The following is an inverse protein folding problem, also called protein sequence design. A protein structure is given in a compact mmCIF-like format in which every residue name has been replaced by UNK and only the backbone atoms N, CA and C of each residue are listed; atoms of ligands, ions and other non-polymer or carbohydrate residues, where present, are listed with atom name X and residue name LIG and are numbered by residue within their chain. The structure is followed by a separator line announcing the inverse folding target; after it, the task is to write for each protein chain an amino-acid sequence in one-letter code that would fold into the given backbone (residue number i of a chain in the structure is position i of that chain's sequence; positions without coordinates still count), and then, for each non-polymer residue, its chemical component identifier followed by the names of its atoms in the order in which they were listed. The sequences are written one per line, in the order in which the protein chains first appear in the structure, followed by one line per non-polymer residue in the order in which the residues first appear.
data_IF_677180493497
#
_entry.id   IF_677180493497
#
_cell.length_a   1.000
_cell.length_b   1.000
_cell.length_c   1.000
_cell.angle_alpha   90.00
_cell.angle_beta   90.00
_cell.angle_gamma   90.00
#
_symmetry.space_group_name_H-M   'P 1'
#
loop_
_entity.id
_entity.type
_entity.pdbx_description
1 polymer ?
#
# COMPACT_ATOMS: atom_id res chain seq x y z
N UNK A 1 7.29 30.28 -15.77
CA UNK A 1 8.38 29.52 -14.76
C UNK A 1 7.76 28.22 -15.04
N UNK A 2 8.33 27.46 -15.62
CA UNK A 2 8.09 25.74 -16.18
C UNK A 2 9.36 24.72 -15.91
N UNK A 3 10.52 26.06 -15.42
CA UNK A 3 11.51 25.22 -15.14
C UNK A 3 12.05 25.65 -13.67
N UNK A 4 10.99 25.57 -12.94
CA UNK A 4 11.20 26.13 -11.34
C UNK A 4 12.22 26.00 -10.57
N UNK A 5 13.80 26.21 -10.77
CA UNK A 5 14.77 26.28 -9.57
C UNK A 5 14.40 26.64 -8.28
N UNK A 6 13.91 26.04 -7.53
CA UNK A 6 13.68 26.37 -6.40
C UNK A 6 14.86 26.45 -5.55
N UNK A 7 15.42 27.38 -4.40
CA UNK A 7 16.47 26.71 -3.76
C UNK A 7 16.80 25.46 -3.42
N UNK A 8 16.32 24.46 -3.28
CA UNK A 8 16.97 23.20 -3.60
C UNK A 8 16.20 22.40 -3.01
N UNK A 9 15.08 22.68 -1.92
CA UNK A 9 14.17 22.35 -1.34
C UNK A 9 13.32 22.38 -0.89
N UNK A 10 12.80 21.02 -1.24
CA UNK A 10 11.36 20.40 -0.88
C UNK A 10 11.44 20.35 0.75
N UNK A 11 10.11 20.96 1.19
CA UNK A 11 9.56 21.11 2.43
C UNK A 11 8.21 20.71 2.87
N UNK A 12 8.20 19.76 3.73
CA UNK A 12 6.87 19.02 4.09
C UNK A 12 5.86 20.47 4.48
N UNK A 13 4.76 20.50 3.51
CA UNK A 13 3.81 21.89 4.03
C UNK A 13 3.04 21.20 5.39
N UNK A 14 3.71 20.53 6.00
CA UNK A 14 2.64 20.62 7.56
C UNK A 14 3.66 20.32 8.56
N UNK A 15 5.32 20.44 8.50
CA UNK A 15 6.33 21.11 9.11
C UNK A 15 7.08 22.61 9.23
N UNK A 16 6.46 22.86 7.82
CA UNK A 16 7.05 24.54 7.62
C UNK A 16 6.66 25.72 8.85
N UNK A 17 6.66 25.95 9.43
CA UNK A 17 6.16 27.21 10.18
C UNK A 17 6.22 28.51 9.26
N UNK A 18 5.23 29.19 8.73
CA UNK A 18 5.48 30.37 8.00
C UNK A 18 5.47 31.63 8.82
N UNK A 19 6.93 32.09 8.50
CA UNK A 19 6.93 33.56 9.75
C UNK A 19 7.59 34.82 8.96
N UNK A 20 7.30 34.80 7.24
CA UNK A 20 7.26 35.87 6.15
C UNK A 20 6.47 35.26 5.35
N UNK A 21 6.06 36.11 4.40
CA UNK A 21 5.46 35.86 3.30
C UNK A 21 6.04 35.06 2.39
N UNK A 22 5.82 33.89 1.82
CA UNK A 22 5.87 32.93 1.18
C UNK A 22 5.63 32.43 -0.13
N UNK A 23 6.17 32.31 -1.32
CA UNK A 23 5.87 31.57 -2.44
C UNK A 23 5.66 30.49 -2.42
N UNK A 24 5.19 29.79 -2.91
CA UNK A 24 4.15 28.20 -2.96
C UNK A 24 4.03 27.53 -4.34
N UNK A 25 4.95 26.55 -4.89
CA UNK A 25 4.75 25.79 -6.16
C UNK A 25 3.71 24.80 -5.87
N UNK A 26 2.30 24.94 -6.52
CA UNK A 26 1.44 24.22 -6.59
C UNK A 26 1.42 23.84 -7.73
N UNK A 27 1.55 22.27 -8.03
CA UNK A 27 1.17 21.20 -9.68
C UNK A 27 -0.33 21.49 -9.35
N UNK A 28 -0.71 22.06 -10.91
CA UNK A 28 -2.03 22.76 -11.12
C UNK A 28 -2.93 21.65 -10.39
N UNK A 29 -2.82 20.54 -10.76
CA UNK A 29 -3.58 19.42 -10.52
C UNK A 29 -3.89 19.32 -8.84
N UNK A 30 -3.20 20.11 -7.97
CA UNK A 30 -3.70 20.18 -6.71
C UNK A 30 -4.39 21.59 -6.32
N UNK A 31 -4.91 22.10 -7.37
CA UNK A 31 -6.10 23.27 -6.86
C UNK A 31 -7.19 22.58 -7.49
N UNK A 32 -7.85 21.68 -8.36
CA UNK A 32 -8.98 20.45 -9.04
C UNK A 32 -9.69 19.60 -8.08
N UNK A 33 -9.00 19.99 -6.99
CA UNK A 33 -9.65 18.92 -6.13
C UNK A 33 -11.20 19.74 -5.53
N UNK A 34 -11.46 18.46 -5.66
CA UNK A 34 -13.48 19.33 -5.23
C UNK A 34 -13.87 17.96 -3.49
N UNK A 35 -14.76 18.76 -2.85
CA UNK A 35 -15.37 18.01 -1.98
C UNK A 35 -16.84 17.44 -2.69
N UNK A 36 -17.55 16.15 -2.11
CA UNK A 36 -18.06 15.36 -2.83
C UNK A 36 -18.87 14.95 -1.54
N UNK A 37 -19.66 14.50 -1.76
CA UNK A 37 -21.13 13.16 -0.73
C UNK A 37 -21.42 12.14 -1.49
N UNK A 38 -21.33 11.01 -1.00
CA UNK A 38 -21.62 9.43 -1.22
C UNK A 38 -22.42 8.99 -0.37
N UNK A 39 -23.39 7.82 -1.08
CA UNK A 39 -24.05 7.24 -0.23
C UNK A 39 -23.44 5.70 -0.25
N UNK A 40 -23.37 4.61 1.13
CA UNK A 40 -23.02 3.31 1.14
C UNK A 40 -24.03 3.03 0.10
N UNK A 41 -23.34 1.76 -0.78
CA UNK A 41 -24.64 1.20 -1.85
C UNK A 41 -24.54 -0.35 -1.12
N UNK A 42 -22.98 -0.95 -1.27
CA UNK A 42 -22.75 -2.13 -0.86
C UNK A 42 -21.81 -2.56 0.02
N UNK A 43 -22.17 -3.18 0.50
CA UNK A 43 -20.89 -3.72 1.51
C UNK A 43 -20.65 -5.45 1.22
N UNK A 44 -19.56 -6.05 1.30
CA UNK A 44 -19.56 -7.02 1.12
C UNK A 44 -17.91 -7.72 1.86
N UNK A 45 -18.09 -8.44 2.97
CA UNK A 45 -16.87 -9.06 3.44
C UNK A 45 -15.80 -10.28 2.66
N UNK A 46 -14.80 -9.74 2.45
CA UNK A 46 -14.09 -10.58 1.21
C UNK A 46 -12.71 -11.82 2.20
N UNK A 47 -12.19 -11.26 3.28
CA UNK A 47 -11.57 -11.70 4.35
C UNK A 47 -11.63 -11.65 5.83
N UNK A 48 -11.77 -12.00 6.55
CA UNK A 48 -12.09 -11.99 8.01
C UNK A 48 -11.21 -10.29 7.67
N UNK A 49 -10.36 -9.58 7.84
CA UNK A 49 -9.94 -8.48 7.71
C UNK A 49 -10.00 -7.48 6.68
N UNK A 50 -10.70 -7.80 5.63
CA UNK A 50 -10.97 -7.32 4.33
C UNK A 50 -12.17 -6.77 3.96
N UNK A 51 -12.87 -6.00 3.21
CA UNK A 51 -14.07 -5.73 2.98
C UNK A 51 -14.35 -4.93 1.78
N UNK A 52 -14.98 -5.33 1.07
CA UNK A 52 -15.52 -4.05 -0.53
C UNK A 52 -16.73 -3.09 0.09
N UNK A 53 -16.09 -1.68 -0.12
CA UNK A 53 -17.36 -1.12 0.06
C UNK A 53 -17.16 -0.35 -1.29
N UNK A 54 -18.90 -0.15 -1.61
CA UNK A 54 -19.22 0.84 -2.46
C UNK A 54 -19.70 1.98 -2.54
N UNK A 55 -19.67 2.94 -3.01
CA UNK A 55 -19.97 4.68 -2.68
C UNK A 55 -20.71 4.95 -4.21
N UNK A 56 -22.01 5.29 -4.05
CA UNK A 56 -22.51 5.85 -5.16
C UNK A 56 -22.60 7.86 -4.89
N UNK A 57 -21.56 8.28 -5.59
CA UNK A 57 -21.58 10.07 -5.28
C UNK A 57 -22.56 10.33 -5.53
N UNK A 58 -23.26 11.76 -5.14
CA UNK A 58 -24.14 12.64 -5.46
C UNK A 58 -24.10 13.33 -6.44
N UNK A 59 -23.10 13.51 -7.24
CA UNK A 59 -22.30 14.34 -8.61
C UNK A 59 -21.54 13.11 -8.83
N UNK A 60 -21.50 13.25 -10.26
CA UNK A 60 -20.10 12.49 -10.94
C UNK A 60 -18.86 13.03 -10.77
N UNK A 61 -18.26 12.08 -10.61
CA UNK A 61 -16.33 12.00 -10.60
C UNK A 61 -15.68 11.09 -11.17
N UNK A 62 -14.92 12.52 -12.03
CA UNK A 62 -14.22 11.46 -13.10
C UNK A 62 -12.93 11.20 -12.35
N UNK A 63 -12.26 9.96 -12.40
CA UNK A 63 -10.74 9.74 -11.49
C UNK A 63 -10.55 8.17 -12.98
N UNK A 64 -9.34 8.26 -12.34
CA UNK A 64 -8.23 7.13 -13.46
C UNK A 64 -7.94 6.41 -12.55
N UNK A 65 -7.95 5.19 -12.90
CA UNK A 65 -7.30 4.10 -11.97
C UNK A 65 -6.47 4.30 -11.35
N UNK A 66 -5.92 3.44 -10.36
CA UNK A 66 -4.98 3.78 -9.51
C UNK A 66 -5.08 5.37 -8.67
N UNK A 67 -5.65 6.02 -8.73
CA UNK A 67 -5.92 7.36 -8.44
C UNK A 67 -6.61 6.77 -6.64
N UNK A 68 -6.70 7.96 -5.49
CA UNK A 68 -7.68 7.59 -4.68
C UNK A 68 -8.54 8.61 -4.15
N UNK A 69 -9.26 8.45 -3.34
CA UNK A 69 -10.30 9.60 -2.68
C UNK A 69 -9.72 9.93 -0.87
N UNK A 70 -10.42 10.94 -0.14
CA UNK A 70 -9.95 11.40 1.21
C UNK A 70 -11.38 11.41 1.61
N UNK A 71 -11.32 10.16 2.46
CA UNK A 71 -12.79 10.24 3.14
C UNK A 71 -12.55 10.87 5.12
N UNK A 72 -13.33 12.09 4.65
CA UNK A 72 -13.29 13.31 5.81
C UNK A 72 -13.91 12.21 7.37
N UNK A 73 -13.81 12.58 7.96
CA UNK A 73 -14.01 12.16 9.82
C UNK A 73 -14.76 13.09 10.05
N UNK A 74 -16.10 12.56 10.87
CA UNK A 74 -16.76 13.47 11.45
C UNK A 74 -16.34 14.58 12.31
N UNK A 75 -16.45 15.80 12.31
CA UNK A 75 -15.66 16.54 13.59
C UNK A 75 -16.31 16.40 15.02
N UNK A 76 -17.59 16.45 14.86
CA UNK A 76 -18.07 15.81 16.25
C UNK A 76 -17.47 15.03 16.76
N UNK A 77 -17.58 13.76 16.09
CA UNK A 77 -16.71 12.59 16.72
C UNK A 77 -15.64 12.90 16.65
N UNK A 78 -14.97 13.37 15.98
CA UNK A 78 -13.26 13.43 15.92
C UNK A 78 -12.99 14.42 17.46
N UNK A 79 -14.05 15.32 17.95
CA UNK A 79 -14.10 15.85 19.35
C UNK A 79 -14.30 15.04 20.00
N UNK A 80 -15.70 14.43 20.50
CA UNK A 80 -15.90 13.32 21.34
C UNK A 80 -14.74 12.31 21.48
N UNK A 81 -14.81 12.03 20.54
CA UNK A 81 -13.53 11.00 21.26
C UNK A 81 -12.10 11.84 21.32
N UNK A 82 -11.59 12.55 21.13
CA UNK A 82 -10.25 13.04 21.51
C UNK A 82 -10.88 13.43 23.10
N UNK A 83 -11.97 14.08 23.24
CA UNK A 83 -12.13 13.93 25.04
C UNK A 83 -11.93 12.82 25.77
N UNK A 84 -12.56 12.34 25.34
CA UNK A 84 -12.82 10.50 25.47
C UNK A 84 -11.70 9.88 25.82
N UNK A 85 -10.53 10.00 24.82
CA UNK A 85 -9.34 9.07 24.85
C UNK A 85 -7.99 10.11 24.54
N UNK A 86 -7.91 11.29 24.66
CA UNK A 86 -6.76 12.44 24.61
C UNK A 86 -5.64 11.68 25.28
N UNK A 87 -6.14 12.05 26.93
CA UNK A 87 -4.97 11.79 27.54
C UNK A 87 -4.64 10.12 27.77
N UNK A 88 -5.23 8.68 27.41
CA UNK A 88 -4.86 7.61 26.90
C UNK A 88 -3.70 7.53 26.11
N UNK A 89 -3.71 8.06 25.25
CA UNK A 89 -2.81 9.00 23.84
C UNK A 89 -1.99 9.37 23.82
N UNK A 90 -1.56 10.33 24.44
CA UNK A 90 -0.57 10.96 25.14
C UNK A 90 0.49 10.36 25.67
N UNK A 91 -0.11 9.31 27.15
CA UNK A 91 0.04 8.70 27.93
C UNK A 91 1.21 7.39 26.66
N UNK A 92 0.24 6.71 26.09
CA UNK A 92 1.36 5.89 24.98
C UNK A 92 1.60 6.23 24.53
N UNK A 93 1.61 7.52 24.45
CA UNK A 93 2.99 8.25 23.12
C UNK A 93 3.84 9.33 23.89
N UNK A 94 3.77 9.32 25.41
CA UNK A 94 4.91 8.97 25.97
C UNK A 94 5.82 7.86 26.36
N UNK A 95 5.43 6.61 26.33
CA UNK A 95 5.96 5.08 26.50
C UNK A 95 6.43 4.82 25.51
N UNK A 96 6.21 5.06 24.54
CA UNK A 96 6.58 4.81 23.05
C UNK A 96 7.97 5.78 22.41
N UNK A 97 7.42 6.88 23.16
CA UNK A 97 8.88 7.94 23.10
C UNK A 97 8.53 8.89 21.38
N UNK A 98 6.74 8.66 21.49
CA UNK A 98 6.33 9.57 19.84
C UNK A 98 5.60 10.75 20.31
N UNK A 99 6.26 11.95 19.44
CA UNK A 99 5.87 12.89 19.27
C UNK A 99 4.15 12.85 19.52
N UNK A 100 3.45 13.45 20.52
CA UNK A 100 1.85 13.53 20.31
C UNK A 100 1.26 15.07 19.73
N UNK A 101 0.38 14.40 18.67
CA UNK A 101 0.24 15.82 18.28
C UNK A 101 -1.44 15.94 18.89
N UNK A 102 -1.91 16.84 19.47
CA UNK A 102 -3.42 17.25 20.00
C UNK A 102 -4.06 17.47 18.70
N UNK A 103 -5.54 16.97 18.93
CA UNK A 103 -6.40 17.58 18.14
C UNK A 103 -6.92 19.00 18.10
N UNK A 104 -6.65 19.82 17.15
CA UNK A 104 -7.28 20.92 16.65
C UNK A 104 -8.93 21.50 17.00
N UNK A 105 -10.07 21.32 17.88
CA UNK A 105 -11.24 21.18 17.34
C UNK A 105 -11.39 23.02 16.05
N UNK A 106 -12.68 22.34 15.45
CA UNK A 106 -12.49 22.67 13.84
C UNK A 106 -11.57 22.21 12.85
N UNK A 107 -10.57 21.19 12.97
CA UNK A 107 -10.42 20.75 12.09
C UNK A 107 -10.87 19.28 11.46
N UNK A 108 -11.10 19.30 10.24
CA UNK A 108 -11.77 18.40 9.63
C UNK A 108 -10.48 17.08 9.39
N UNK A 109 -10.41 16.10 9.34
CA UNK A 109 -9.59 14.79 10.02
C UNK A 109 -9.84 14.35 8.40
N UNK A 110 -8.88 13.69 7.81
CA UNK A 110 -9.34 12.70 6.38
C UNK A 110 -8.21 11.87 6.15
N UNK A 111 -8.75 10.54 5.79
CA UNK A 111 -7.91 9.17 5.64
C UNK A 111 -8.11 8.72 4.12
N UNK A 112 -6.97 8.56 3.46
CA UNK A 112 -6.94 8.22 1.91
C UNK A 112 -7.18 6.79 1.84
N UNK A 113 -8.12 6.43 0.78
CA UNK A 113 -8.14 5.37 0.20
C UNK A 113 -8.30 5.35 -1.12
N UNK A 114 -7.73 4.51 -1.53
CA UNK A 114 -7.59 4.18 -2.96
C UNK A 114 -8.57 3.52 -3.82
N UNK A 115 -8.91 4.11 -5.15
CA UNK A 115 -10.40 3.25 -5.74
C UNK A 115 -9.72 1.67 -6.27
N UNK A 116 -11.00 1.01 -6.68
CA UNK A 116 -10.36 -0.65 -6.80
C UNK A 116 -11.33 -0.89 -8.32
N UNK A 117 -12.12 0.49 -8.69
CA UNK A 117 -13.05 -0.18 -9.82
C UNK A 117 -12.07 1.15 -10.79
N UNK A 118 -12.49 0.70 -12.05
CA UNK A 118 -12.27 1.62 -13.40
C UNK A 118 -14.03 2.05 -13.77
N UNK A 119 -14.93 2.04 -13.24
CA UNK A 119 -16.24 2.84 -13.25
C UNK A 119 -15.61 4.55 -12.57
N UNK A 120 -16.76 5.28 -13.25
CA UNK A 120 -16.52 6.97 -13.39
C UNK A 120 -17.52 7.58 -12.48
N UNK A 121 -18.53 6.49 -12.12
CA UNK A 121 -19.42 6.82 -11.54
C UNK A 121 -19.74 5.83 -10.06
N UNK A 122 -18.84 5.42 -9.68
CA UNK A 122 -18.99 3.99 -8.25
C UNK A 122 -17.75 4.00 -7.71
N UNK A 123 -17.97 4.01 -6.69
CA UNK A 123 -16.33 4.15 -6.05
C UNK A 123 -16.20 2.60 -5.59
N UNK A 124 -15.63 1.48 -5.49
CA UNK A 124 -15.32 0.87 -5.29
C UNK A 124 -13.81 0.83 -4.41
N UNK A 125 -14.14 0.49 -2.87
CA UNK A 125 -12.75 0.85 -1.93
C UNK A 125 -12.49 -0.62 -1.55
N UNK A 126 -11.30 -1.09 -0.82
CA UNK A 126 -11.24 -1.98 -0.48
C UNK A 126 -10.37 -1.76 1.13
N UNK A 127 -11.53 -1.95 2.14
CA UNK A 127 -10.98 -1.25 3.58
C UNK A 127 -10.52 -2.82 4.27
N UNK A 128 -9.19 -2.44 5.08
CA UNK A 128 -8.57 -3.64 5.46
C UNK A 128 -9.46 -3.33 7.03
N UNK A 129 -9.17 -4.00 7.76
CA UNK A 129 -9.52 -3.67 9.36
C UNK A 129 -7.84 -3.93 10.00
N UNK A 130 -7.45 -2.85 10.88
CA UNK A 130 -6.09 -2.97 11.09
C UNK A 130 -6.57 -3.49 12.96
N UNK A 131 -6.26 -4.83 12.61
CA UNK A 131 -6.08 -5.78 14.40
C UNK A 131 -5.71 -4.92 14.96
N UNK A 132 -6.08 -5.03 16.07
CA UNK A 132 -5.79 -4.69 17.58
C UNK A 132 -5.53 -5.46 18.33
N UNK A 133 -4.37 -5.57 18.65
CA UNK A 133 -4.01 -5.89 20.36
C UNK A 133 -2.88 -5.18 21.03
N UNK A 134 -3.98 -4.63 22.39
CA UNK A 134 -3.61 -3.58 23.32
C UNK A 134 -2.63 -3.80 23.64
N UNK A 135 -2.09 -5.01 24.14
CA UNK A 135 -0.73 -5.66 24.46
C UNK A 135 0.20 -6.36 23.63
N UNK A 136 0.25 -6.30 22.32
CA UNK A 136 1.36 -5.45 21.38
C UNK A 136 2.06 -4.93 21.31
N UNK A 137 3.04 -4.97 21.73
CA UNK A 137 4.10 -3.64 21.31
C UNK A 137 4.31 -2.78 20.13
N UNK A 138 3.64 -2.01 19.77
CA UNK A 138 3.63 -1.20 18.27
C UNK A 138 5.13 -1.15 17.95
N UNK A 139 5.66 -1.29 17.24
CA UNK A 139 7.09 -1.34 16.37
C UNK A 139 7.50 0.18 17.12
N UNK A 140 8.63 0.01 18.01
CA UNK A 140 9.46 1.17 17.92
C UNK A 140 9.65 2.40 16.80
N UNK A 141 9.14 3.67 16.93
CA UNK A 141 9.36 4.26 16.07
C UNK A 141 8.28 4.28 14.36
N UNK A 142 7.24 3.89 14.93
CA UNK A 142 5.92 4.18 14.27
C UNK A 142 5.60 5.71 14.41
N UNK A 143 4.67 6.60 13.01
CA UNK A 143 4.46 8.08 12.98
C UNK A 143 4.03 8.25 14.23
N UNK A 144 4.07 9.77 14.50
CA UNK A 144 3.79 10.20 15.37
C UNK A 144 2.39 10.49 15.96
N UNK A 145 1.65 10.38 17.28
CA UNK A 145 1.09 9.81 17.73
C UNK A 145 0.36 10.62 17.77
N UNK A 146 -0.61 11.07 16.20
CA UNK A 146 -2.17 10.85 15.70
C UNK A 146 -2.50 9.40 15.79
N UNK A 147 -2.74 9.27 17.13
CA UNK A 147 -2.79 7.45 17.13
C UNK A 147 -3.74 6.78 16.11
N UNK A 148 -3.62 6.23 15.60
CA UNK A 148 -4.74 4.67 15.32
C UNK A 148 -5.24 4.54 15.98
N UNK A 149 -5.07 4.15 17.34
CA UNK A 149 -5.43 3.46 18.72
C UNK A 149 -6.36 4.35 18.99
N UNK A 150 -6.66 5.30 18.93
CA UNK A 150 -7.62 6.46 19.66
C UNK A 150 -8.88 6.75 17.86
N UNK A 151 -8.46 7.23 17.22
CA UNK A 151 -9.26 6.87 16.31
C UNK A 151 -10.20 5.44 16.08
N UNK A 152 -9.48 4.71 15.83
CA UNK A 152 -9.75 2.76 16.26
C UNK A 152 -10.78 2.73 16.95
N UNK A 153 -10.81 3.34 18.41
CA UNK A 153 -12.24 2.49 18.89
C UNK A 153 -13.11 3.32 18.21
N UNK A 154 -13.08 3.98 17.35
CA UNK A 154 -14.25 4.53 16.53
C UNK A 154 -14.38 3.97 15.21
N UNK A 155 -12.91 3.77 14.70
CA UNK A 155 -13.08 2.88 13.44
C UNK A 155 -13.34 1.46 13.83
N UNK A 156 -13.31 0.92 14.94
CA UNK A 156 -14.68 -0.24 15.55
C UNK A 156 -15.98 0.08 16.18
N UNK A 157 -15.97 1.56 16.75
CA UNK A 157 -17.62 1.76 16.93
C UNK A 157 -18.27 2.07 15.68
N UNK A 158 -17.83 2.46 15.00
CA UNK A 158 -18.01 2.97 13.69
C UNK A 158 -17.23 3.10 12.40
N UNK A 159 -16.83 1.94 12.02
CA UNK A 159 -15.84 0.92 11.27
C UNK A 159 -16.77 1.72 9.98
N UNK A 160 -15.36 1.63 9.21
CA UNK A 160 -16.38 1.47 7.86
C UNK A 160 -16.80 0.39 6.79
N UNK A 161 -16.46 -0.94 8.44
CA UNK A 161 -17.27 -2.06 8.39
C UNK A 161 -18.35 -1.57 9.15
N UNK A 162 -18.87 -0.56 10.14
CA UNK A 162 -20.29 -0.50 10.82
C UNK A 162 -21.47 0.54 9.92
N UNK A 163 -21.16 1.19 8.54
CA UNK A 163 -21.62 1.96 8.21
C UNK A 163 -22.66 1.50 7.85
N UNK A 164 -23.92 1.88 8.13
CA UNK A 164 -25.05 1.49 7.25
C UNK A 164 -25.28 1.79 5.95
N UNK A 165 -25.88 0.36 5.27
CA UNK A 165 -26.42 1.16 3.62
C UNK A 165 -27.24 2.37 3.78
N UNK A 166 -26.99 2.95 3.07
CA UNK A 166 -27.46 4.78 2.59
C UNK A 166 -26.56 5.65 3.11
N UNK A 167 -25.97 5.23 4.12
CA UNK A 167 -25.01 6.47 5.43
C UNK A 167 -24.57 7.17 4.05
N UNK A 168 -24.65 8.69 4.90
CA UNK A 168 -24.12 9.59 3.95
C UNK A 168 -22.50 10.02 4.06
N UNK A 169 -21.47 10.00 3.63
CA UNK A 169 -19.82 10.39 3.39
C UNK A 169 -19.80 11.35 3.03
N UNK A 170 -18.89 12.04 3.75
CA UNK A 170 -18.13 13.61 2.63
C UNK A 170 -17.08 12.93 2.62
N UNK A 171 -16.37 13.04 1.42
CA UNK A 171 -14.89 13.37 1.07
C UNK A 171 -14.34 13.98 -0.23
N UNK A 172 -13.41 14.04 -0.28
CA UNK A 172 -12.12 15.03 -1.61
C UNK A 172 -11.67 13.92 -2.33
N UNK A 173 -11.35 14.44 -3.69
CA UNK A 173 -10.71 13.86 -4.60
C UNK A 173 -11.06 14.04 -5.73
N UNK A 174 -10.39 13.31 -6.68
CA UNK A 174 -9.58 12.00 -6.74
C UNK A 174 -8.16 12.99 -6.42
N UNK A 175 -7.23 11.70 -6.01
CA UNK A 175 -5.73 12.50 -5.94
C UNK A 175 -4.63 10.85 -6.72
N UNK A 176 -3.37 11.69 -6.55
CA UNK A 176 -2.79 10.50 -6.88
C UNK A 176 -2.07 10.34 -8.48
N UNK A 177 -0.91 9.78 -8.65
CA UNK A 177 -0.51 9.63 -9.65
C UNK A 177 0.03 8.13 -10.21
N UNK A 178 -0.42 7.38 -9.47
CA UNK A 178 0.04 5.76 -9.50
C UNK A 178 -1.12 5.71 -10.92
N UNK A 179 -0.37 5.84 -11.67
CA UNK A 179 -1.28 4.66 -13.14
C UNK A 179 -0.66 3.95 -14.20
N UNK A 180 -1.22 3.63 -15.41
CA UNK A 180 -0.89 2.66 -15.75
C UNK A 180 0.47 3.67 -17.16
N UNK A 181 1.78 2.90 -17.21
CA UNK A 181 2.46 3.52 -18.62
C UNK A 181 1.36 3.26 -19.80
N UNK A 182 1.70 4.74 -20.31
CA UNK A 182 1.28 4.24 -22.33
C UNK A 182 1.90 3.15 -23.11
N UNK A 183 3.59 3.46 -22.88
CA UNK A 183 4.03 2.65 -23.48
C UNK A 183 4.05 1.20 -23.29
N UNK A 184 4.21 0.16 -23.95
CA UNK A 184 4.43 -1.40 -23.96
C UNK A 184 5.91 -1.53 -23.28
N UNK A 185 5.81 -1.96 -22.27
CA UNK A 185 6.65 -2.35 -20.89
C UNK A 185 6.18 -3.47 -20.33
N UNK A 186 7.34 -4.40 -19.69
CA UNK A 186 6.92 -5.42 -18.77
C UNK A 186 6.21 -4.78 -17.65
N UNK A 187 5.12 -5.31 -17.42
CA UNK A 187 4.21 -5.09 -16.45
C UNK A 187 4.80 -5.65 -14.99
N UNK A 188 4.95 -5.19 -13.60
CA UNK A 188 4.98 -6.40 -12.39
C UNK A 188 4.18 -5.57 -11.21
N UNK A 189 2.84 -6.08 -11.13
CA UNK A 189 1.89 -5.68 -10.11
C UNK A 189 2.19 -5.98 -8.58
N UNK A 190 2.62 -5.71 -7.79
CA UNK A 190 2.95 -5.84 -6.26
C UNK A 190 1.75 -4.99 -5.52
N UNK A 191 0.93 -6.45 -4.50
CA UNK A 191 0.32 -6.32 -3.75
C UNK A 191 0.58 -6.79 -2.43
N UNK A 192 -0.30 -6.36 -1.23
CA UNK A 192 -0.32 -7.12 0.20
C UNK A 192 -1.09 -6.01 0.63
N UNK A 193 -1.64 -7.29 1.27
CA UNK A 193 -3.00 -6.63 2.09
C UNK A 193 -4.31 -5.60 1.78
N UNK A 194 -4.60 -4.25 2.25
CA UNK A 194 -5.30 -3.05 1.40
C UNK A 194 -4.93 -2.55 0.39
N UNK A 195 -3.30 -2.36 0.26
CA UNK A 195 -2.82 -2.73 -1.19
C UNK A 195 -3.19 -2.95 -2.61
N UNK A 196 -4.54 -4.01 -2.27
CA UNK A 196 -4.70 -4.92 -3.18
C UNK A 196 -5.43 -3.58 -4.20
N UNK A 197 -6.33 -2.82 -3.65
CA UNK A 197 -7.22 -1.75 -4.15
C UNK A 197 -6.72 -1.15 -5.58
N UNK A 198 -6.06 -0.31 -5.27
CA UNK A 198 -5.59 0.46 -6.79
C UNK A 198 -4.95 -0.85 -7.67
N UNK A 199 -3.91 -2.10 -7.40
CA UNK A 199 -3.99 -2.89 -8.36
C UNK A 199 -4.93 -3.17 -8.65
N UNK A 200 -5.92 -3.84 -8.18
CA UNK A 200 -7.27 -4.25 -8.72
C UNK A 200 -7.56 -3.38 -9.76
N UNK A 201 -7.94 -1.96 -9.84
CA UNK A 201 -8.22 -1.08 -10.61
C UNK A 201 -7.18 -1.36 -11.57
N UNK A 202 -5.99 -1.14 -11.31
CA UNK A 202 -4.88 -1.18 -12.45
C UNK A 202 -4.93 -2.31 -13.38
N UNK A 203 -4.93 -3.66 -12.73
CA UNK A 203 -5.28 -4.67 -13.53
C UNK A 203 -6.65 -5.06 -14.47
N UNK A 204 -7.68 -4.14 -13.93
CA UNK A 204 -9.14 -4.47 -14.44
C UNK A 204 -8.48 -3.32 -15.70
N UNK A 205 -8.33 -2.41 -16.08
CA UNK A 205 -8.06 -1.26 -16.54
C UNK A 205 -6.69 -2.18 -17.77
N UNK A 206 -5.65 -2.72 -17.58
CA UNK A 206 -4.46 -3.34 -18.17
C UNK A 206 -5.36 -4.31 -19.38
N UNK A 207 -5.84 -5.46 -18.65
CA UNK A 207 -6.86 -6.57 -19.41
C UNK A 207 -8.44 -5.06 -20.27
N UNK A 208 -9.25 -4.80 -19.56
CA UNK A 208 -10.20 -3.79 -21.04
C UNK A 208 -9.59 -3.28 -21.24
N UNK A 209 -7.87 -2.78 -22.11
CA UNK A 209 -7.76 -2.15 -22.97
C UNK A 209 -7.09 -3.17 -23.90
N UNK A 210 -7.17 -4.32 -23.46
CA UNK A 210 -6.47 -5.43 -24.19
C UNK A 210 -4.66 -5.84 -24.15
N UNK A 211 -4.70 -4.94 -23.82
CA UNK A 211 -2.73 -4.81 -23.38
C UNK A 211 -2.13 -6.10 -23.60
N UNK A 212 -1.11 -6.62 -24.66
CA UNK A 212 -0.53 -7.73 -24.86
C UNK A 212 1.21 -7.66 -24.49
N UNK A 213 1.37 -6.76 -23.87
CA UNK A 213 2.75 -6.98 -23.34
C UNK A 213 2.96 -7.73 -21.77
N UNK A 214 4.46 -8.07 -21.24
CA UNK A 214 3.99 -8.99 -20.40
C UNK A 214 3.64 -8.32 -19.23
N UNK A 215 3.19 -9.17 -18.38
CA UNK A 215 2.14 -8.70 -16.61
C UNK A 215 2.60 -9.27 -16.03
N UNK A 216 3.07 -9.36 -14.94
CA UNK A 216 3.00 -10.58 -13.77
C UNK A 216 2.57 -9.89 -12.21
N UNK A 217 1.83 -10.51 -11.61
CA UNK A 217 0.92 -9.97 -10.56
C UNK A 217 1.25 -10.51 -9.49
N UNK A 218 2.10 -10.49 -8.09
CA UNK A 218 2.75 -10.84 -7.04
C UNK A 218 1.13 -10.43 -6.26
N UNK A 219 0.87 -11.33 -5.63
CA UNK A 219 0.25 -10.89 -4.18
C UNK A 219 0.57 -11.62 -2.75
N UNK A 220 1.51 -10.41 -2.38
CA UNK A 220 1.77 -10.64 -0.62
C UNK A 220 1.13 -10.93 0.40
N UNK A 221 0.77 -12.41 0.49
CA UNK A 221 0.07 -12.24 1.82
C UNK A 221 1.06 -13.19 3.10
N UNK A 222 0.27 -13.17 4.50
CA UNK A 222 0.56 -13.57 5.17
C UNK A 222 0.20 -15.04 5.25
N UNK A 223 -1.06 -15.05 5.39
CA UNK A 223 -1.93 -16.81 5.43
C UNK A 223 -3.01 -16.95 3.91
N UNK A 224 -2.98 -17.91 4.10
CA UNK A 224 -3.85 -18.20 2.91
C UNK A 224 -5.20 -17.84 2.69
N UNK A 225 -6.41 -17.71 4.27
CA UNK A 225 -7.15 -16.70 4.45
C UNK A 225 -7.15 -14.98 3.95
N UNK A 226 -5.99 -14.34 4.15
CA UNK A 226 -5.87 -13.12 4.14
C UNK A 226 -5.78 -12.82 2.46
N UNK A 227 -5.90 -13.81 1.78
CA UNK A 227 -6.19 -13.84 0.31
C UNK A 227 -7.80 -13.36 -0.07
N UNK A 228 -7.75 -12.50 -0.88
CA UNK A 228 -9.45 -12.43 -1.32
C UNK A 228 -10.23 -13.19 -2.30
N UNK A 229 -10.52 -14.50 -2.02
CA UNK A 229 -10.78 -15.60 -2.89
C UNK A 229 -12.10 -15.00 -3.86
N UNK A 230 -12.28 -14.53 -3.52
CA UNK A 230 -13.80 -13.48 -4.76
C UNK A 230 -13.22 -13.80 -5.63
N UNK A 231 -11.62 -13.37 -5.40
CA UNK A 231 -11.07 -12.50 -7.29
C UNK A 231 -10.40 -13.61 -7.46
N UNK A 232 -9.74 -14.79 -6.88
CA UNK A 232 -9.02 -16.01 -7.44
C UNK A 232 -9.32 -16.18 -8.77
N UNK A 233 -10.81 -16.78 -8.78
CA UNK A 233 -11.23 -17.22 -10.26
C UNK A 233 -11.08 -16.38 -11.19
N UNK A 234 -10.84 -14.96 -11.30
CA UNK A 234 -11.12 -13.82 -11.82
C UNK A 234 -9.27 -14.40 -12.53
N UNK A 235 -8.55 -13.75 -11.80
CA UNK A 235 -7.19 -13.67 -11.89
C UNK A 235 -6.82 -15.51 -12.87
N UNK A 236 -6.91 -16.46 -12.21
CA UNK A 236 -6.78 -17.72 -12.83
C UNK A 236 -7.31 -17.72 -14.16
N UNK A 237 -8.21 -17.36 -14.47
CA UNK A 237 -9.58 -17.32 -15.79
C UNK A 237 -8.51 -16.05 -16.69
N UNK A 238 -7.73 -15.13 -16.12
CA UNK A 238 -6.99 -14.39 -17.06
C UNK A 238 -5.25 -14.86 -17.19
N UNK A 239 -5.03 -15.56 -16.32
CA UNK A 239 -3.72 -16.43 -16.87
C UNK A 239 -4.03 -17.42 -17.72
N UNK A 240 -5.22 -18.34 -17.42
CA UNK A 240 -5.74 -19.23 -19.04
C UNK A 240 -5.82 -18.34 -19.73
N UNK A 241 -6.34 -17.63 -19.71
CA UNK A 241 -6.65 -16.97 -21.46
C UNK A 241 -5.68 -16.31 -22.13
N UNK A 242 -4.75 -15.88 -21.44
CA UNK A 242 -3.40 -14.80 -21.67
C UNK A 242 -1.95 -15.25 -21.38
N UNK A 243 -1.24 -16.16 -22.18
CA UNK A 243 -0.16 -16.68 -21.87
C UNK A 243 0.89 -15.40 -21.55
N UNK A 244 0.75 -14.26 -21.86
CA UNK A 244 1.40 -13.04 -21.63
C UNK A 244 1.44 -12.97 -19.96
N UNK A 245 0.49 -12.80 -19.14
CA UNK A 245 -0.13 -12.68 -17.69
C UNK A 245 0.39 -14.09 -16.90
N UNK A 246 0.67 -13.49 -15.90
CA UNK A 246 1.26 -14.69 -15.07
C UNK A 246 0.96 -14.28 -13.09
N UNK A 247 0.29 -15.10 -12.55
CA UNK A 247 -0.36 -14.92 -11.64
C UNK A 247 0.27 -15.38 -10.01
N UNK A 248 1.17 -14.83 -9.32
CA UNK A 248 1.89 -15.45 -8.33
C UNK A 248 1.63 -14.91 -6.74
N UNK A 249 0.73 -15.97 -6.15
CA UNK A 249 0.52 -15.62 -4.77
C UNK A 249 1.61 -15.87 -3.67
N UNK A 250 2.15 -15.03 -2.86
CA UNK A 250 3.24 -15.69 -2.05
C UNK A 250 2.87 -15.74 -0.15
N UNK A 251 2.74 -16.72 0.12
CA UNK A 251 2.70 -16.74 1.72
C UNK A 251 3.65 -16.39 2.50
N UNK A 252 4.28 -15.34 3.10
CA UNK A 252 4.99 -15.21 4.24
C UNK A 252 4.66 -16.28 5.69
N UNK A 253 3.31 -16.65 6.36
CA UNK A 253 2.90 -17.07 6.98
C UNK A 253 3.17 -19.17 7.22
N UNK A 254 3.19 -19.22 5.58
CA UNK A 254 3.35 -20.91 5.51
C UNK A 254 4.40 -21.43 6.12
N UNK A 255 5.41 -21.16 6.55
CA UNK A 255 7.06 -21.50 6.70
C UNK A 255 6.16 -21.66 8.62
N UNK A 256 5.56 -20.98 8.78
CA UNK A 256 5.06 -21.34 10.73
C UNK A 256 3.90 -22.19 10.93
N UNK A 257 3.44 -22.98 9.56
CA UNK A 257 2.35 -23.77 9.55
C UNK A 257 0.32 -23.27 9.33
N UNK A 258 1.20 -22.02 8.91
CA UNK A 258 -0.67 -21.49 8.44
C UNK A 258 -1.06 -21.79 7.07
N UNK A 259 -1.54 -22.95 7.34
CA UNK A 259 -2.08 -23.97 5.96
C UNK A 259 -3.98 -23.44 5.81
N UNK A 260 -4.52 -23.49 4.58
CA UNK A 260 -5.68 -23.69 4.58
C UNK A 260 -7.21 -24.16 5.43
N UNK A 261 -6.37 -25.48 5.90
CA UNK A 261 -7.05 -26.05 6.89
C UNK A 261 -7.44 -25.01 8.45
N UNK A 262 -6.67 -24.23 8.62
CA UNK A 262 -6.74 -23.46 9.87
C UNK A 262 -7.51 -21.76 9.65
N UNK A 263 -8.34 -21.96 8.73
CA UNK A 263 -9.28 -20.92 8.05
C UNK A 263 -10.68 -20.92 9.35
N UNK A 264 -10.73 -19.54 9.83
CA UNK A 264 -11.88 -19.47 11.11
C UNK A 264 -13.16 -19.50 10.24
N UNK A 265 -14.32 -19.75 10.50
CA UNK A 265 -15.43 -19.39 10.54
C UNK A 265 -16.30 -18.41 9.29
N UNK A 266 -15.51 -17.18 9.41
CA UNK A 266 -15.62 -16.26 8.46
C UNK A 266 -14.88 -16.22 6.90
N UNK A 267 -13.63 -16.94 7.25
CA UNK A 267 -13.19 -17.35 6.26
C UNK A 267 -13.37 -18.48 5.27
N UNK A 268 -13.84 -19.03 5.87
CA UNK A 268 -14.25 -20.35 5.64
C UNK A 268 -15.94 -19.70 4.84
N UNK A 269 -16.75 -19.29 5.50
CA UNK A 269 -17.84 -18.86 4.61
C UNK A 269 -17.55 -17.80 3.24
N UNK A 270 -16.30 -17.19 3.14
CA UNK A 270 -15.93 -16.07 2.21
C UNK A 270 -14.98 -17.47 1.45
N UNK A 271 -15.03 -18.29 1.54
CA UNK A 271 -14.42 -19.37 0.62
C UNK A 271 -15.86 -20.14 -0.19
N UNK A 272 -16.56 -20.29 0.94
CA UNK A 272 -17.69 -21.29 0.36
C UNK A 272 -18.88 -20.52 -0.67
N UNK A 273 -18.58 -19.05 -0.70
CA UNK A 273 -19.39 -18.04 -1.28
C UNK A 273 -18.95 -17.63 -2.81
N UNK A 274 -18.02 -18.75 -3.25
CA UNK A 274 -17.31 -18.84 -4.27
C UNK A 274 -18.04 -19.67 -4.77
N UNK A 275 -18.30 -19.82 -6.49
CA UNK A 275 -19.21 -21.30 -6.85
C UNK A 275 -18.64 -22.23 -6.92
N UNK A 276 -19.18 -23.51 -7.01
CA UNK A 276 -18.33 -24.90 -7.25
C UNK A 276 -17.31 -25.19 -8.47
N UNK A 277 -17.85 -24.52 -9.42
CA UNK A 277 -16.90 -24.35 -10.50
C UNK A 277 -15.93 -23.40 -10.21
N UNK A 278 -15.82 -22.57 -9.88
CA UNK A 278 -14.59 -21.62 -9.21
C UNK A 278 -13.52 -22.18 -8.04
N UNK A 279 -14.12 -22.76 -7.24
CA UNK A 279 -13.72 -23.47 -6.30
C UNK A 279 -12.58 -24.72 -7.49
N UNK A 280 -13.06 -24.96 -7.80
CA UNK A 280 -12.78 -26.18 -9.04
C UNK A 280 -11.28 -25.82 -9.28
N UNK A 281 -11.21 -24.37 -10.01
CA UNK A 281 -10.10 -23.69 -10.54
C UNK A 281 -8.95 -23.57 -9.79
N UNK A 282 -8.82 -23.13 -8.46
CA UNK A 282 -8.28 -22.92 -7.78
C UNK A 282 -7.03 -24.76 -6.94
N UNK A 283 -8.18 -25.51 -7.32
CA UNK A 283 -7.54 -27.05 -7.02
C UNK A 283 -6.49 -27.22 -8.25
N UNK A 284 -7.23 -27.24 -9.40
CA UNK A 284 -6.62 -27.15 -10.60
C UNK A 284 -4.97 -26.95 -10.91
N UNK A 285 -5.38 -25.31 -10.39
CA UNK A 285 -3.96 -24.50 -10.61
C UNK A 285 -2.94 -24.75 -9.22
N UNK A 286 -2.97 -26.07 -8.54
CA UNK A 286 -2.20 -26.43 -8.16
C UNK A 286 -1.21 -25.67 -6.59
N UNK A 287 -2.16 -24.97 -6.25
CA UNK A 287 -2.38 -23.85 -4.93
C UNK A 287 -2.42 -24.68 -3.87
N UNK A 288 -3.33 -25.06 -3.77
CA UNK A 288 -3.14 -26.40 -2.70
C UNK A 288 -3.20 -27.65 -3.17
N UNK A 289 -2.92 -28.49 -2.26
CA UNK A 289 -2.99 -30.17 -2.50
C UNK A 289 -4.34 -30.13 -2.66
N UNK A 290 -4.40 -31.92 -3.42
CA UNK A 290 -5.73 -32.09 -3.70
C UNK A 290 -7.02 -32.14 -2.59
N UNK A 291 -6.72 -32.44 -1.58
CA UNK A 291 -7.74 -32.00 -0.43
C UNK A 291 -8.19 -30.88 0.33
N UNK A 292 -7.33 -29.65 -0.51
CA UNK A 292 -7.09 -28.54 -0.12
C UNK A 292 -7.05 -27.89 1.02
N UNK A 293 -6.18 -28.86 2.07
CA UNK A 293 -5.63 -28.82 3.50
C UNK A 293 -4.27 -27.67 2.76
N UNK A 294 -3.00 -27.90 2.21
CA UNK A 294 -2.04 -27.59 2.65
C UNK A 294 -1.57 -26.44 1.40
N UNK A 295 -0.83 -25.21 1.38
CA UNK A 295 -0.53 -24.63 0.43
C UNK A 295 0.80 -25.15 -0.14
N UNK A 296 0.54 -24.85 -1.69
CA UNK A 296 1.85 -25.66 -2.32
C UNK A 296 2.59 -24.56 -3.45
N UNK A 297 2.14 -23.37 -3.08
CA UNK A 297 2.26 -22.18 -4.16
C UNK A 297 3.40 -21.85 -3.54
N UNK A 298 4.14 -20.45 -3.46
CA UNK A 298 5.20 -19.88 -3.32
C UNK A 298 5.69 -19.27 -1.98
N UNK A 299 6.33 -19.36 -1.41
CA UNK A 299 7.05 -19.58 0.09
C UNK A 299 7.91 -18.35 0.31
N UNK A 300 7.46 -17.78 1.47
CA UNK A 300 8.38 -16.34 2.01
C UNK A 300 7.68 -14.80 1.72
N UNK A 301 9.25 -14.11 1.22
CA UNK A 301 8.43 -12.81 0.70
C UNK A 301 8.80 -12.52 -1.05
N UNK A 302 8.12 -11.72 -1.61
CA UNK A 302 8.40 -11.02 -3.08
C UNK A 302 9.93 -11.62 -3.60
N UNK A 303 10.36 -10.43 -2.96
CA UNK A 303 11.71 -9.60 -3.09
C UNK A 303 12.99 -10.99 -3.65
N UNK A 304 13.12 -11.98 -2.79
CA UNK A 304 13.82 -12.91 -3.46
C UNK A 304 13.02 -13.83 -4.43
N UNK A 305 12.17 -13.73 -4.83
CA UNK A 305 11.37 -14.36 -5.37
C UNK A 305 11.91 -13.82 -7.10
N UNK A 306 12.05 -12.42 -7.34
CA UNK A 306 11.63 -11.75 -8.60
C UNK A 306 12.55 -12.22 -9.58
N UNK A 307 13.81 -12.85 -9.49
CA UNK A 307 14.59 -13.61 -10.65
C UNK A 307 14.15 -15.10 -10.91
N UNK A 308 13.21 -15.44 -10.38
CA UNK A 308 12.98 -16.64 -11.24
C UNK A 308 11.91 -16.45 -11.65
N UNK A 309 11.48 -15.44 -11.67
CA UNK A 309 10.01 -14.82 -12.88
C UNK A 309 10.77 -13.83 -14.03
N UNK A 310 11.37 -12.79 -13.67
CA UNK A 310 11.86 -11.67 -14.47
C UNK A 310 13.83 -11.97 -14.36
N UNK A 311 13.49 -11.69 -15.95
CA UNK A 311 15.13 -11.86 -16.09
C UNK A 311 15.35 -9.98 -16.31
N UNK A 312 16.54 -9.78 -15.61
CA UNK A 312 17.07 -8.25 -15.81
C UNK A 312 16.92 -7.44 -16.91
N UNK A 313 16.00 -6.33 -16.79
CA UNK A 313 15.59 -5.85 -17.82
C UNK A 313 15.05 -4.22 -17.35
N UNK A 314 15.78 -3.71 -17.81
CA UNK A 314 15.46 -1.71 -16.91
C UNK A 314 14.54 -1.22 -17.61
N UNK A 315 13.32 -1.67 -18.46
CA UNK A 315 12.28 -1.11 -18.99
C UNK A 315 10.90 -1.36 -18.32
N UNK A 316 10.89 -2.95 -16.94
CA UNK A 316 9.99 -2.98 -16.54
C UNK A 316 9.90 -1.93 -16.12
N UNK A 317 8.53 -2.23 -15.66
CA UNK A 317 7.99 -1.06 -14.84
C UNK A 317 7.01 -1.45 -13.62
N UNK A 318 7.52 -1.23 -12.49
CA UNK A 318 6.76 -2.13 -11.17
C UNK A 318 5.51 -1.18 -10.64
N UNK A 319 4.70 -1.68 -10.29
CA UNK A 319 3.65 -0.88 -9.84
C UNK A 319 2.91 -1.73 -8.48
N UNK A 320 3.48 -0.65 -7.27
CA UNK A 320 3.43 -1.46 -5.80
C UNK A 320 2.40 -0.99 -5.01
N UNK A 321 2.11 -1.49 -4.56
CA UNK A 321 0.51 -0.98 -3.60
C UNK A 321 0.53 -1.78 -2.11
N UNK A 322 0.55 -1.40 -0.69
CA UNK A 322 0.85 -2.39 0.11
C UNK A 322 1.56 -1.82 1.78
N UNK A 323 1.91 -2.51 2.55
CA UNK A 323 2.98 -2.45 3.44
C UNK A 323 4.28 -1.95 3.31
N UNK A 324 4.84 -0.34 3.80
CA UNK A 324 5.47 0.18 3.55
C UNK A 324 7.22 -0.80 3.32
N UNK A 325 7.08 -2.00 4.46
CA UNK A 325 7.85 -3.00 4.46
C UNK A 325 8.23 -3.87 3.88
N UNK A 326 7.16 -3.89 2.88
CA UNK A 326 7.12 -4.90 1.41
C UNK A 326 7.56 -4.20 0.03
N UNK A 327 6.76 -3.02 0.11
CA UNK A 327 7.18 -2.17 -0.90
C UNK A 327 8.84 -2.04 -1.29
N UNK A 328 9.48 -1.39 0.25
CA UNK A 328 11.05 -1.61 0.27
C UNK A 328 11.46 -1.97 -0.35
N UNK A 329 11.35 -3.01 0.19
CA UNK A 329 12.35 -4.30 0.03
C UNK A 329 11.76 -5.10 -1.51
N UNK A 330 11.12 -5.10 -1.60
CA UNK A 330 10.84 -5.95 -3.56
C UNK A 330 11.25 -4.60 -4.32
N UNK A 331 11.48 -2.59 -4.45
CA UNK A 331 11.60 -2.36 -4.77
C UNK A 331 13.48 -2.37 -4.66
N UNK A 332 14.01 -2.40 -3.45
CA UNK A 332 15.70 -3.16 -3.35
C UNK A 332 15.72 -4.41 -4.29
N UNK A 333 15.24 -5.28 -3.80
CA UNK A 333 15.75 -6.40 -5.03
C UNK A 333 15.68 -6.13 -5.67
N UNK A 334 14.30 -5.30 -6.20
CA UNK A 334 14.07 -5.26 -8.29
C UNK A 334 15.71 -4.57 -8.84
N UNK A 335 16.08 -3.64 -7.77
CA UNK A 335 16.84 -2.23 -8.17
C UNK A 335 18.16 -3.05 -7.95
N UNK A 336 18.72 -4.02 -7.58
CA UNK A 336 20.05 -4.65 -7.41
C UNK A 336 19.44 -6.02 -8.54
N UNK A 337 18.36 -6.42 -8.43
CA UNK A 337 18.94 -8.13 -9.22
C UNK A 337 17.91 -7.50 -10.67
N UNK A 338 16.94 -6.99 -10.94
CA UNK A 338 16.45 -6.64 -12.04
C UNK A 338 17.15 -5.11 -12.73
N UNK A 339 18.12 -4.17 -12.51
CA UNK A 339 18.40 -3.58 -12.61
C UNK A 339 16.95 -2.33 -12.72
N UNK A 340 16.31 -2.27 -11.85
CA UNK A 340 15.04 -1.59 -12.05
C UNK A 340 15.20 -0.02 -11.79
N UNK A 341 14.74 0.98 -12.49
CA UNK A 341 15.21 2.14 -12.64
C UNK A 341 14.03 2.79 -12.07
N UNK A 342 14.93 4.05 -10.86
CA UNK A 342 14.04 4.79 -10.10
C UNK A 342 12.27 5.49 -10.67
N UNK A 343 12.41 5.56 -11.86
CA UNK A 343 11.10 6.62 -12.56
C UNK A 343 10.02 5.24 -12.98
N UNK A 344 10.76 3.67 -13.08
CA UNK A 344 9.82 2.76 -13.27
C UNK A 344 9.36 2.42 -12.21
N UNK A 345 9.64 2.32 -11.00
CA UNK A 345 9.22 2.09 -9.35
C UNK A 345 7.88 3.04 -8.99
N UNK A 346 6.98 2.68 -9.50
CA UNK A 346 5.46 3.27 -9.21
C UNK A 346 5.16 2.83 -8.43
N UNK A 347 4.58 3.88 -7.23
CA UNK A 347 3.96 3.44 -5.76
C UNK A 347 3.04 4.18 -5.22
N UNK A 348 1.59 3.40 -4.62
CA UNK A 348 0.40 4.76 -3.89
C UNK A 348 1.16 4.40 -2.32
N UNK A 349 1.35 5.28 -1.55
CA UNK A 349 2.22 5.79 -0.49
C UNK A 349 0.77 5.99 0.54
N UNK A 350 0.30 5.15 1.21
CA UNK A 350 -0.62 5.21 2.15
C UNK A 350 -0.06 6.35 3.89
N UNK A 351 0.99 6.07 3.87
CA UNK A 351 2.02 6.32 5.23
C UNK A 351 2.65 7.87 4.67
N UNK A 352 3.22 8.14 3.60
CA UNK A 352 3.36 9.26 3.51
C UNK A 352 5.22 9.62 3.92
N UNK A 353 5.44 8.10 3.71
CA UNK A 353 6.72 7.57 4.49
C UNK A 353 7.81 6.48 3.08
N UNK A 354 7.09 6.10 1.84
CA UNK A 354 7.68 5.18 0.93
C UNK A 354 8.83 6.37 -0.26
N UNK A 355 8.23 7.71 -0.26
CA UNK A 355 8.91 8.11 -0.87
C UNK A 355 10.34 8.62 -0.84
N UNK A 356 10.36 9.24 0.76
CA UNK A 356 12.07 9.07 1.26
C UNK A 356 12.82 7.75 0.95
N UNK A 357 12.38 6.78 1.49
CA UNK A 357 12.47 5.37 1.31
C UNK A 357 13.43 5.32 0.61
N UNK A 358 12.57 5.37 -0.99
CA UNK A 358 12.98 4.50 -2.03
C UNK A 358 13.88 5.35 -2.92
N UNK A 359 14.42 7.24 -2.37
CA UNK A 359 15.04 7.90 -2.68
C UNK A 359 16.61 7.47 -2.02
N UNK A 360 16.49 7.40 -0.44
CA UNK A 360 17.86 6.45 0.26
C UNK A 360 17.92 5.17 -0.24
N UNK A 361 17.11 4.25 -0.77
CA UNK A 361 17.65 3.01 -1.81
C UNK A 361 18.09 3.17 -3.08
N UNK A 362 18.28 4.74 -3.86
CA UNK A 362 18.71 4.61 -5.06
C UNK A 362 20.07 5.26 -4.53
N UNK A 363 20.24 5.95 -3.64
CA UNK A 363 21.50 6.72 -3.37
C UNK A 363 22.73 5.84 -2.85
N UNK A 364 21.65 4.83 -1.89
CA UNK A 364 22.50 3.76 -1.53
C UNK A 364 23.33 2.58 -2.95
N UNK A 365 22.52 2.66 -3.92
CA UNK A 365 22.76 2.12 -5.29
C UNK A 365 24.15 2.73 -5.81
N UNK A 366 23.93 4.09 -5.72
CA UNK A 366 24.66 5.27 -6.50
C UNK A 366 26.34 5.09 -5.38
N UNK A 367 26.32 4.92 -4.03
CA UNK A 367 27.17 5.18 -3.20
C UNK A 367 28.23 3.25 -3.58
N UNK A 368 27.07 2.23 -3.69
CA UNK A 368 28.03 0.95 -4.18
C UNK A 368 28.56 0.95 -5.27
N UNK A 369 28.04 1.44 -6.06
CA UNK A 369 28.85 1.76 -7.77
C UNK A 369 30.11 2.43 -7.56
N UNK A 370 30.07 3.92 -6.69
CA UNK A 370 30.82 4.44 -6.48
C UNK A 370 32.13 3.78 -5.73
N UNK A 371 32.31 3.07 -4.88
CA UNK A 371 32.87 2.26 -3.88
C UNK A 371 33.63 1.06 -4.42
N UNK A 372 33.17 0.67 -5.09
CA UNK A 372 33.61 -0.61 -6.30
C UNK A 372 34.29 0.03 -7.33
N UNK A 373 34.06 1.06 -8.14
CA UNK A 373 34.49 1.26 -9.30
C UNK A 373 36.12 2.39 -8.28
N UNK A 374 36.17 3.04 -6.97
CA UNK A 374 37.50 3.19 -6.25
C UNK A 374 37.90 2.07 -5.92
N UNK A 375 37.36 0.90 -6.17
CA UNK A 375 39.04 -0.14 -5.95
C UNK A 375 38.96 -0.14 -3.90
N UNK A 376 37.98 0.15 -3.45
CA UNK A 376 37.73 0.92 -1.99
C UNK A 376 38.26 -1.04 -1.06
N UNK A 377 39.13 -0.91 -0.42
CA UNK A 377 39.39 -1.84 0.27
C UNK A 377 38.43 -2.29 1.07
N UNK A 378 37.35 -3.69 1.34
CA UNK A 378 36.70 -4.35 2.41
C UNK A 378 35.38 -4.01 1.91
N UNK A 379 35.18 -3.37 0.77
CA UNK A 379 34.04 -2.53 -0.15
C UNK A 379 32.95 -3.49 0.04
N UNK A 380 32.95 -4.81 0.28
CA UNK A 380 31.33 -5.79 0.66
C UNK A 380 31.51 -5.71 2.03
N UNK A 381 32.02 -5.48 2.64
CA UNK A 381 31.74 -5.19 3.99
C UNK A 381 31.02 -3.93 4.58
N UNK A 382 31.66 -3.29 4.19
CA UNK A 382 31.07 -1.41 4.12
C UNK A 382 29.67 -1.38 3.31
N UNK A 383 29.48 -2.03 2.47
CA UNK A 383 27.75 -2.09 1.62
C UNK A 383 27.23 -2.65 2.27
N UNK A 384 27.35 -3.94 2.77
CA UNK A 384 26.74 -4.81 3.74
C UNK A 384 26.25 -3.77 4.88
N UNK A 385 27.13 -3.21 5.72
CA UNK A 385 26.93 -2.32 6.80
C UNK A 385 26.14 -1.41 6.45
N UNK A 386 26.02 -0.32 5.25
CA UNK A 386 25.21 0.44 4.76
C UNK A 386 23.60 -0.15 4.94
N UNK A 387 23.80 -1.09 3.87
CA UNK A 387 23.00 -1.82 3.39
C UNK A 387 21.62 -2.15 4.95
N UNK A 388 22.56 -2.88 5.53
CA UNK A 388 21.95 -3.17 7.01
C UNK A 388 21.05 -1.87 8.03
N UNK A 389 22.10 -0.84 7.97
CA UNK A 389 21.77 0.19 9.07
C UNK A 389 20.80 0.80 8.31
N UNK A 390 20.74 1.34 6.97
CA UNK A 390 19.06 2.08 6.23
C UNK A 390 18.20 0.79 6.08
N UNK A 391 18.55 -0.09 5.80
CA UNK A 391 17.18 -1.20 6.09
C UNK A 391 16.55 -0.86 7.47
N UNK A 392 17.70 -1.13 8.38
CA UNK A 392 16.66 -0.89 9.76
C UNK A 392 16.06 0.50 9.94
N UNK A 393 16.88 1.39 9.56
CA UNK A 393 16.55 3.07 9.58
C UNK A 393 15.36 3.27 9.07
N UNK A 394 15.29 2.55 7.81
CA UNK A 394 13.67 2.65 6.41
C UNK A 394 13.01 2.05 7.23
N UNK A 395 13.01 1.11 7.82
CA UNK A 395 12.05 -0.05 8.95
C UNK A 395 11.50 0.73 10.02
N UNK A 396 12.41 1.13 10.23
CA UNK A 396 12.05 2.19 11.64
C UNK A 396 11.67 3.45 11.68
N UNK A 397 11.25 4.13 10.42
CA UNK A 397 10.70 4.75 9.97
C UNK A 397 10.70 6.56 10.18
N UNK A 398 11.16 6.53 11.55
CA UNK A 398 11.99 7.67 12.47
C UNK A 398 13.36 8.35 12.32
N UNK A 399 13.77 7.51 11.98
CA UNK A 399 15.28 7.83 11.52
C UNK A 399 15.82 8.19 9.92
N UNK A 400 14.83 8.46 9.18
CA UNK A 400 14.86 9.08 7.34
C UNK A 400 16.20 10.32 7.49
N UNK A 401 16.08 11.11 8.32
CA UNK A 401 17.09 12.24 8.11
C UNK A 401 18.45 12.05 8.89
N UNK A 402 18.34 10.56 9.97
CA UNK A 402 19.77 10.49 10.28
C UNK A 402 20.12 9.37 9.33
N UNK A 403 19.12 9.05 8.68
CA UNK A 403 19.49 7.84 7.49
C UNK A 403 20.44 8.78 5.78
N UNK A 404 19.44 9.78 5.73
CA UNK A 404 20.61 10.85 5.47
C UNK A 404 21.97 11.21 5.59
N UNK A 405 22.21 12.04 6.68
CA UNK A 405 23.16 12.27 7.43
C UNK A 405 24.08 11.19 7.38
N UNK A 406 23.84 9.69 7.64
CA UNK A 406 24.53 8.41 7.61
C UNK A 406 25.27 8.79 5.99
N UNK A 407 24.53 8.36 5.21
CA UNK A 407 24.98 8.41 3.81
C UNK A 407 25.62 9.78 3.21
N UNK A 408 25.72 10.72 3.84
CA UNK A 408 26.85 12.30 3.54
C UNK A 408 27.85 11.91 4.00
N UNK A 409 28.05 10.51 5.31
CA UNK A 409 29.32 10.99 5.85
C UNK A 409 30.16 9.33 5.18
N UNK A 410 29.29 8.84 4.55
CA UNK A 410 29.66 7.22 4.02
C UNK A 410 30.45 7.95 2.44
#
# INVERSE_FOLDING_TARGET
MEQGVGDGYVRLACQVRVEKDVSLYLPKDTLHVKKYTARVIKKIPITSDKMEMWLKPSKPIQYKPGQYIQLAIPEDFAEEHYKKYGGLIKEACGKLGKEFVPYVPGTTLYRGYSLASTEPDLLKLIVRMAPVDPCMPLEKGGPPCIGPSCIHNYIQEQNLWNFFLGEKIRFTGPYGHFMLKEQPHTAVFVAGGAGLAPILALLEQWFQEGRQDNAIFFLGERRFQDIPTVYLPKWLKWERANPNFKFVPVLSGAFRGDNPAEMNDVDKKCFYNVSEADRQIIKEQGLVDEQGNQWKGQVGFIGPLLRKYLPPDPNIAFYLCGPAPMTVTVIDSAANVLKLKKENALFDDFTGTLTPSVDLLYQKLEIKEKIFSLNVPNADKLIEKISSILIIQLILKDKIDASYDFLKQV
#
